data_IF_355805676672
#
_entry.id   IF_355805676672
#
_cell.length_a   1.000
_cell.length_b   1.000
_cell.length_c   1.000
_cell.angle_alpha   90.00
_cell.angle_beta   90.00
_cell.angle_gamma   90.00
#
_symmetry.space_group_name_H-M   'P 1'
#
loop_
_entity.id
_entity.type
_entity.pdbx_description
1 polymer ?
#
# COMPACT_ATOMS: atom_id res chain seq x y z
N UNK A 1 2.89 4.71 10.17
CA UNK A 1 1.17 4.89 10.22
C UNK A 1 0.87 4.57 11.13
N UNK A 2 0.01 4.81 11.91
CA UNK A 2 -0.63 5.32 13.00
C UNK A 2 -2.44 4.60 12.68
N UNK A 3 -3.03 3.48 13.36
CA UNK A 3 -3.98 4.00 13.80
C UNK A 3 -4.45 3.74 15.16
N UNK A 4 -5.31 5.03 15.36
CA UNK A 4 -6.02 5.21 16.83
C UNK A 4 -6.58 3.86 17.31
N UNK A 5 -6.51 3.95 18.56
CA UNK A 5 -7.73 3.23 19.67
C UNK A 5 -9.13 3.59 18.73
N UNK A 6 -10.22 2.81 18.58
CA UNK A 6 -11.25 2.96 18.25
C UNK A 6 -11.57 3.73 16.61
N UNK A 7 -10.27 3.30 16.23
CA UNK A 7 -9.79 3.81 14.52
C UNK A 7 -10.89 3.10 13.36
N UNK A 8 -11.52 3.79 12.32
CA UNK A 8 -12.07 3.47 11.52
C UNK A 8 -11.44 1.81 10.53
N UNK A 9 -11.95 1.73 9.56
CA UNK A 9 -10.84 0.69 8.53
C UNK A 9 -10.39 1.81 8.02
N UNK A 10 -9.58 1.10 6.91
CA UNK A 10 -8.80 1.60 5.71
C UNK A 10 -9.17 0.80 4.75
N UNK A 11 -10.42 1.80 3.90
CA UNK A 11 -10.78 0.93 2.44
C UNK A 11 -10.25 -0.12 1.50
N UNK A 12 -10.76 -0.66 0.69
CA UNK A 12 -10.00 -1.86 0.15
C UNK A 12 -9.33 -0.48 -1.17
N UNK A 13 -7.81 -0.79 -1.91
CA UNK A 13 -7.56 -0.17 -2.66
C UNK A 13 -6.36 -1.14 -2.60
N UNK A 14 -5.21 -0.47 -3.87
CA UNK A 14 -3.95 -0.73 -3.88
C UNK A 14 -2.68 0.61 -4.02
N UNK A 15 -1.80 0.10 -3.60
CA UNK A 15 -0.97 1.45 -3.06
C UNK A 15 -0.78 2.21 -4.19
N UNK A 16 -0.18 1.38 -5.62
CA UNK A 16 0.23 1.62 -7.13
C UNK A 16 -0.45 2.89 -7.51
N UNK A 17 -1.98 3.31 -7.47
CA UNK A 17 -2.85 4.06 -7.66
C UNK A 17 -1.97 5.43 -7.14
N UNK A 18 -0.84 5.10 -6.48
CA UNK A 18 -1.05 6.81 -5.68
C UNK A 18 0.63 7.00 -6.29
N UNK A 19 1.23 5.93 -6.60
CA UNK A 19 2.79 6.54 -7.54
C UNK A 19 2.50 6.88 -8.85
N UNK A 20 3.50 8.04 -8.89
CA UNK A 20 3.49 7.88 -10.38
C UNK A 20 4.76 7.50 -11.28
N UNK A 21 4.77 6.35 -11.22
CA UNK A 21 6.00 5.09 -10.98
C UNK A 21 5.66 4.88 -12.95
N UNK A 22 6.93 4.44 -13.57
CA UNK A 22 7.05 4.33 -15.03
C UNK A 22 6.52 2.51 -15.27
N UNK A 23 6.88 2.00 -14.06
CA UNK A 23 6.46 0.27 -13.92
C UNK A 23 5.69 0.25 -12.06
N UNK A 24 5.34 -0.85 -12.40
CA UNK A 24 4.48 -1.76 -10.90
C UNK A 24 5.57 -2.59 -10.64
N UNK A 25 7.02 -2.74 -10.86
CA UNK A 25 8.13 -2.97 -10.02
C UNK A 25 8.06 -2.53 -8.61
N UNK A 26 7.28 -2.65 -8.03
CA UNK A 26 7.22 -2.08 -6.81
C UNK A 26 6.61 -3.30 -5.18
N UNK A 27 7.07 -3.28 -3.68
CA UNK A 27 6.94 -3.88 -3.11
C UNK A 27 7.20 -2.99 -1.87
N UNK A 28 6.13 -3.58 -1.47
CA UNK A 28 5.90 -2.51 0.03
C UNK A 28 6.33 -4.01 1.32
N UNK A 29 7.13 -3.25 2.16
CA UNK A 29 7.29 -3.89 3.38
C UNK A 29 6.23 -3.54 4.41
N UNK A 30 5.54 -4.23 5.27
CA UNK A 30 4.29 -3.51 5.63
C UNK A 30 4.61 -4.09 7.32
N UNK A 31 5.69 -3.52 8.30
CA UNK A 31 6.47 -3.79 9.59
C UNK A 31 5.58 -3.18 10.68
N UNK A 32 4.94 -3.88 11.66
CA UNK A 32 4.43 -3.86 12.63
C UNK A 32 5.57 -3.27 14.03
N UNK A 33 5.18 -2.28 14.65
CA UNK A 33 6.09 -1.76 15.75
C UNK A 33 5.82 -2.86 17.27
N UNK A 34 4.34 -3.43 17.50
CA UNK A 34 4.01 -3.74 18.25
C UNK A 34 3.61 -5.26 17.87
N UNK A 35 3.77 -6.24 18.62
CA UNK A 35 2.39 -7.05 18.40
C UNK A 35 0.99 -6.64 18.27
N UNK A 36 0.35 -7.24 17.32
CA UNK A 36 -0.90 -6.53 16.49
C UNK A 36 -1.71 -7.82 16.07
N UNK A 37 -3.04 -7.64 16.73
CA UNK A 37 -3.75 -8.69 17.28
C UNK A 37 -4.83 -8.12 16.02
N UNK A 38 -5.66 -9.37 15.51
CA UNK A 38 -6.82 -9.01 14.41
C UNK A 38 -7.64 -7.64 14.96
N UNK A 39 -8.11 -7.84 16.29
CA UNK A 39 -8.81 -7.02 16.66
C UNK A 39 -8.18 -5.06 16.28
N UNK A 40 -7.17 -5.12 16.44
CA UNK A 40 -6.10 -4.12 16.24
C UNK A 40 -5.98 -3.46 14.54
N UNK A 41 -6.87 -4.38 13.89
CA UNK A 41 -7.33 -3.98 12.28
C UNK A 41 -5.73 -4.11 11.96
N UNK A 42 -4.89 -5.42 11.77
CA UNK A 42 -4.35 -5.55 10.41
C UNK A 42 -4.51 -5.23 9.22
N UNK A 43 -3.31 -5.90 8.20
CA UNK A 43 -3.25 -5.81 6.78
C UNK A 43 -4.59 -6.99 6.78
N UNK A 44 -5.47 -7.04 5.71
CA UNK A 44 -5.68 -8.07 5.26
C UNK A 44 -5.71 -7.83 3.26
N UNK A 45 -5.32 -8.90 3.27
CA UNK A 45 -4.88 -9.31 1.44
C UNK A 45 -6.18 -9.95 0.66
N UNK A 46 -6.13 -9.55 -0.48
CA UNK A 46 -6.66 -10.69 -1.69
C UNK A 46 -5.79 -11.07 -2.61
N UNK A 47 -5.08 -12.07 -2.06
CA UNK A 47 -4.22 -13.22 -2.57
C UNK A 47 -4.25 -12.86 -4.19
N UNK A 48 -3.60 -12.61 -5.11
CA UNK A 48 -3.63 -12.92 -6.21
C UNK A 48 -4.76 -11.46 -7.12
N UNK A 49 -4.89 -10.64 -6.62
CA UNK A 49 -5.70 -9.89 -7.09
C UNK A 49 -5.37 -9.20 -8.01
N UNK A 50 -3.73 -9.02 -8.09
CA UNK A 50 -2.83 -7.82 -8.62
C UNK A 50 -3.10 -8.39 -10.04
N UNK A 51 -3.79 -9.24 -10.50
CA UNK A 51 -4.43 -9.45 -11.74
C UNK A 51 -5.50 -9.07 -12.46
N UNK A 52 -6.42 -8.14 -11.28
CA UNK A 52 -7.47 -7.62 -11.57
C UNK A 52 -7.33 -6.25 -11.91
N UNK A 53 -7.74 -5.53 -13.42
CA UNK A 53 -7.33 -4.27 -13.66
C UNK A 53 -8.34 -3.28 -13.21
N UNK A 54 -9.72 -3.87 -13.28
CA UNK A 54 -11.53 -3.36 -12.54
C UNK A 54 -10.79 -3.08 -11.17
N UNK A 55 -10.66 -1.52 -10.76
CA UNK A 55 -10.60 -1.12 -9.35
C UNK A 55 -9.65 -0.56 -9.20
N UNK A 56 -8.54 -0.28 -10.18
CA UNK A 56 -7.43 -0.05 -10.46
C UNK A 56 -7.53 1.53 -10.20
N UNK A 57 -8.31 2.08 -10.70
CA UNK A 57 -8.59 3.67 -11.06
C UNK A 57 -9.30 4.25 -9.69
N UNK A 58 -9.67 3.55 -8.87
CA UNK A 58 -9.91 3.93 -7.33
C UNK A 58 -9.39 4.56 -6.37
N UNK A 59 -9.34 5.39 -5.99
CA UNK A 59 -8.89 6.13 -4.68
C UNK A 59 -9.46 5.61 -3.04
N UNK A 60 -8.70 5.40 -2.18
CA UNK A 60 -9.27 4.75 -0.83
C UNK A 60 -10.95 5.81 -0.41
N UNK A 61 -11.87 5.09 -0.93
CA UNK A 61 -12.72 5.86 -0.29
C UNK A 61 -13.87 4.84 -0.03
N UNK A 62 -15.31 5.31 0.51
CA UNK A 62 -16.59 4.13 0.54
C UNK A 62 -16.65 3.55 -1.07
N UNK A 63 -16.59 4.16 -1.61
CA UNK A 63 -16.98 4.01 -3.45
C UNK A 63 -16.09 2.98 -3.46
N UNK A 64 -14.51 2.98 -3.30
CA UNK A 64 -13.52 2.08 -3.13
C UNK A 64 -13.51 0.52 -2.67
N UNK A 65 -14.31 0.56 -1.43
CA UNK A 65 -14.59 -0.83 -0.02
C UNK A 65 -15.66 -1.21 -1.25
N UNK A 66 -16.64 -1.07 -1.70
CA UNK A 66 -17.82 -1.56 -2.06
C UNK A 66 -17.52 -2.29 -3.07
N UNK A 67 -16.91 -1.38 -4.32
CA UNK A 67 -17.01 -1.78 -5.65
C UNK A 67 -15.26 -3.09 -5.71
N UNK A 68 -14.43 -2.74 -5.15
CA UNK A 68 -13.01 -3.24 -4.84
C UNK A 68 -13.49 -4.96 -4.02
N UNK A 69 -14.68 -5.22 -3.42
CA UNK A 69 -15.36 -6.04 -2.32
C UNK A 69 -15.50 -6.16 -3.58
N UNK A 70 -16.62 -6.02 -3.83
CA UNK A 70 -17.82 -6.58 -4.54
C UNK A 70 -16.96 -7.78 -5.93
N UNK A 71 -15.84 -6.88 -6.61
CA UNK A 71 -15.14 -7.29 -7.39
C UNK A 71 -14.25 -8.49 -7.31
N UNK A 72 -13.60 -8.52 -6.24
CA UNK A 72 -12.81 -9.56 -5.32
C UNK A 72 -13.44 -10.75 -4.82
N UNK A 73 -14.83 -10.67 -4.55
CA UNK A 73 -15.90 -11.57 -4.40
C UNK A 73 -16.34 -12.41 -5.63
N UNK A 74 -16.90 -11.81 -6.50
CA UNK A 74 -16.91 -11.97 -7.86
C UNK A 74 -15.57 -12.94 -9.02
N UNK A 75 -14.61 -13.08 -8.23
CA UNK A 75 -13.40 -13.69 -8.91
C UNK A 75 -12.91 -14.40 -7.99
N UNK A 76 -13.32 -14.80 -7.11
CA UNK A 76 -13.04 -15.93 -5.59
C UNK A 76 -11.49 -16.13 -5.30
N UNK A 77 -11.56 -14.71 -4.88
CA UNK A 77 -9.41 -14.41 -4.35
C UNK A 77 -9.60 -14.51 -3.12
N UNK A 78 -8.75 -15.65 -2.55
CA UNK A 78 -8.23 -15.66 -1.15
C UNK A 78 -7.73 -14.53 -0.16
N UNK A 79 -8.56 -14.31 0.41
CA UNK A 79 -8.69 -13.45 1.08
C UNK A 79 -7.94 -13.74 2.52
N UNK A 80 -6.94 -13.08 2.83
CA UNK A 80 -5.61 -13.81 4.02
C UNK A 80 -5.87 -12.25 5.10
N UNK A 81 -5.94 -12.61 5.99
CA UNK A 81 -5.59 -12.36 7.72
C UNK A 81 -5.20 -12.64 8.85
N UNK A 82 -3.91 -12.33 9.39
CA UNK A 82 -3.53 -13.06 10.25
C UNK A 82 -2.74 -11.74 11.02
N UNK A 83 -2.79 -12.09 12.53
CA UNK A 83 -2.63 -11.26 13.50
C UNK A 83 -0.81 -11.60 13.23
N UNK A 84 -0.11 -10.36 13.92
CA UNK A 84 1.29 -10.43 13.38
C UNK A 84 1.87 -10.64 15.13
N UNK A 85 2.92 -10.82 15.30
CA UNK A 85 4.54 -10.78 16.70
C UNK A 85 5.00 -9.84 15.91
N UNK A 86 5.47 -9.13 17.21
CA UNK A 86 6.45 -8.52 17.02
C UNK A 86 8.15 -8.89 16.12
N UNK A 87 8.26 -8.43 15.32
CA UNK A 87 9.22 -8.99 14.10
C UNK A 87 8.73 -9.20 13.16
N UNK A 88 7.39 -9.88 12.89
CA UNK A 88 7.11 -9.91 11.42
C UNK A 88 6.95 -9.00 10.30
N UNK A 89 6.91 -9.41 9.13
CA UNK A 89 6.89 -8.52 8.28
C UNK A 89 6.04 -9.22 7.26
N UNK A 90 4.81 -8.23 6.52
CA UNK A 90 4.53 -8.68 5.39
C UNK A 90 4.91 -8.41 4.14
N UNK A 91 4.99 -8.80 3.28
CA UNK A 91 5.13 -7.83 2.05
C UNK A 91 4.27 -7.90 0.63
N UNK A 92 4.25 -7.46 -0.01
CA UNK A 92 3.21 -7.07 -1.04
C UNK A 92 3.35 -6.50 -2.14
N UNK A 93 3.19 -6.28 -3.52
CA UNK A 93 3.31 -5.64 -5.13
C UNK A 93 2.16 -4.59 -4.59
N UNK A 94 2.52 -3.34 -5.41
CA UNK A 94 1.64 -2.02 -5.30
C UNK A 94 0.46 -1.88 -5.84
N UNK A 95 -0.02 -3.74 -6.63
CA UNK A 95 -1.03 -3.72 -7.48
C UNK A 95 -2.21 -4.90 -6.57
N UNK A 96 -1.84 -5.26 -5.59
CA UNK A 96 -2.68 -6.20 -4.31
C UNK A 96 -3.23 -5.59 -4.03
N UNK A 97 -4.80 -5.66 -3.99
CA UNK A 97 -6.07 -4.87 -3.54
C UNK A 97 -5.41 -5.74 -1.52
N UNK A 98 -5.79 -4.34 -0.89
CA UNK A 98 -5.80 -4.80 0.53
C UNK A 98 -6.36 -3.69 1.16
N UNK A 99 -6.62 -3.60 2.25
CA UNK A 99 -7.09 -3.02 3.42
C UNK A 99 -7.20 -3.22 4.64
N UNK A 100 -7.63 -2.17 5.56
CA UNK A 100 -7.32 -2.68 6.97
C UNK A 100 -8.19 -2.64 8.11
N UNK A 101 -8.96 -3.53 8.61
CA UNK A 101 -10.03 -3.55 9.43
C UNK A 101 -9.95 -2.45 10.45
N UNK A 102 -10.84 -2.29 11.01
CA UNK A 102 -11.13 -0.98 12.55
C UNK A 102 -10.13 -1.68 13.43
N UNK A 103 -9.68 -0.51 14.62
CA UNK A 103 -9.20 -1.08 15.42
C UNK A 103 -10.66 -0.61 16.86
N UNK A 104 -10.37 -2.17 17.27
CA UNK A 104 -11.29 -2.06 17.80
C UNK A 104 -11.10 -2.01 19.43
N UNK A 105 -9.86 -2.10 19.65
CA UNK A 105 -9.08 -1.59 20.91
C UNK A 105 -8.82 -0.39 21.84
N UNK A 106 -8.36 -0.19 22.75
CA UNK A 106 -8.32 0.65 23.89
C UNK A 106 -6.39 0.56 23.37
N UNK A 107 -5.99 0.99 22.22
CA UNK A 107 -4.49 0.91 22.13
C UNK A 107 -4.04 1.26 20.62
N UNK A 108 -3.85 2.05 20.62
CA UNK A 108 -2.63 2.43 19.23
C UNK A 108 -2.29 1.69 18.70
N UNK A 109 -2.46 0.85 17.39
CA UNK A 109 -1.37 0.30 16.76
C UNK A 109 -0.56 1.08 15.56
N UNK A 110 1.00 0.98 15.89
CA UNK A 110 2.00 1.67 15.15
C UNK A 110 2.63 0.46 14.08
N UNK A 111 2.77 1.26 13.23
CA UNK A 111 3.58 0.57 11.94
C UNK A 111 4.68 1.25 11.11
N UNK A 112 5.66 0.92 10.34
CA UNK A 112 6.37 1.16 9.78
C UNK A 112 6.33 0.83 8.30
N UNK A 113 6.65 1.36 7.38
CA UNK A 113 6.05 1.16 6.19
C UNK A 113 7.08 1.60 4.80
N UNK A 114 7.82 -0.01 4.20
CA UNK A 114 8.70 0.90 3.18
C UNK A 114 8.66 0.61 1.67
N UNK A 115 8.65 1.02 1.11
CA UNK A 115 8.36 0.83 -0.51
C UNK A 115 9.34 0.54 -1.27
N UNK A 116 9.71 -0.44 -1.41
CA UNK A 116 10.88 -1.26 -2.37
C UNK A 116 10.02 -0.75 -4.04
N UNK A 117 11.50 -0.41 -5.04
CA UNK A 117 11.22 -0.48 -6.22
C UNK A 117 12.49 -0.59 -7.28
N UNK A 118 12.28 -0.77 -8.34
CA UNK A 118 13.09 -1.47 -9.41
C UNK A 118 14.18 0.13 -9.69
N UNK A 119 15.63 0.01 -9.68
CA UNK A 119 16.70 0.83 -9.36
C UNK A 119 16.26 1.60 -10.72
N UNK A 120 15.89 1.23 -11.75
CA UNK A 120 15.87 1.71 -12.93
C UNK A 120 14.37 2.52 -13.02
N UNK A 121 13.62 2.25 -11.91
CA UNK A 121 11.99 3.00 -12.61
C UNK A 121 12.69 4.21 -12.50
N UNK A 122 11.65 4.93 -13.43
CA UNK A 122 11.62 6.62 -13.34
C UNK A 122 10.36 7.22 -13.19
N UNK A 123 10.27 8.18 -12.87
CA UNK A 123 8.64 9.29 -12.40
C UNK A 123 8.16 9.64 -13.92
N UNK A 124 6.94 9.51 -13.71
CA UNK A 124 6.16 9.46 -14.36
C UNK A 124 5.42 11.06 -14.36
N UNK A 125 4.80 11.89 -15.41
CA UNK A 125 3.58 12.45 -15.10
C UNK A 125 2.67 12.54 -14.06
N UNK A 126 2.50 12.95 -12.80
CA UNK A 126 1.23 12.71 -11.90
C UNK A 126 -0.21 12.77 -13.23
N UNK A 127 -1.25 11.89 -12.54
CA UNK A 127 -2.21 11.66 -13.66
C UNK A 127 -3.28 12.21 -12.34
N UNK A 128 -3.47 12.09 -10.98
CA UNK A 128 -4.31 12.19 -10.07
C UNK A 128 -3.62 13.22 -8.80
N UNK A 129 -4.48 13.98 -8.28
CA UNK A 129 -3.64 14.88 -6.52
C UNK A 129 -2.88 14.03 -5.82
N UNK A 130 -3.12 12.72 -5.41
CA UNK A 130 -2.75 11.30 -4.74
C UNK A 130 -1.23 11.06 -5.34
N UNK A 131 -0.98 10.99 -6.76
CA UNK A 131 0.49 10.72 -7.50
C UNK A 131 1.02 12.67 -7.37
N UNK A 132 0.24 13.46 -7.52
CA UNK A 132 1.12 14.56 -7.14
C UNK A 132 1.84 15.05 -5.91
N UNK A 133 0.89 14.60 -5.13
CA UNK A 133 1.28 14.49 -3.40
C UNK A 133 2.23 13.48 -3.29
N UNK A 134 2.29 12.33 -3.69
CA UNK A 134 3.50 11.26 -3.61
C UNK A 134 4.62 11.70 -4.14
N UNK A 135 4.40 12.40 -5.30
CA UNK A 135 6.04 12.93 -6.11
C UNK A 135 6.60 14.36 -5.19
N UNK A 136 5.78 15.35 -4.96
CA UNK A 136 6.33 15.83 -3.69
C UNK A 136 7.06 15.67 -2.62
N UNK A 137 6.40 15.00 -2.07
CA UNK A 137 6.79 13.98 -0.64
C UNK A 137 7.86 12.61 -0.60
N UNK A 138 7.54 12.32 -1.14
CA UNK A 138 8.55 11.05 -1.48
C UNK A 138 9.59 10.93 -2.53
N UNK A 139 9.31 11.93 -3.67
CA UNK A 139 10.72 11.58 -4.57
C UNK A 139 11.02 13.27 -4.68
N UNK A 140 11.32 13.99 -3.47
CA UNK A 140 12.26 15.35 -4.30
C UNK A 140 13.50 15.77 -4.72
N UNK A 141 13.21 16.55 -5.65
CA UNK A 141 14.17 16.84 -6.62
C UNK A 141 14.12 15.93 -7.47
N UNK A 142 12.96 14.37 -7.92
CA UNK A 142 13.38 14.16 -8.88
C UNK A 142 11.93 14.66 -10.22
N UNK A 143 12.97 15.01 -11.15
CA UNK A 143 12.48 15.36 -12.37
C UNK A 143 11.34 14.59 -13.13
N UNK A 144 10.61 14.65 -14.13
CA UNK A 144 9.82 13.59 -14.41
C UNK A 144 10.53 13.25 -15.73
N UNK A 145 10.37 11.89 -15.87
CA UNK A 145 11.06 11.01 -17.19
C UNK A 145 12.96 10.89 -16.42
N UNK A 146 13.36 11.01 -14.68
CA UNK A 146 14.30 10.56 -14.71
C UNK A 146 14.18 9.73 -13.51
N UNK A 147 15.16 8.83 -13.58
CA UNK A 147 14.98 7.62 -12.61
C UNK A 147 14.96 8.29 -11.07
N UNK A 148 13.93 7.47 -10.28
CA UNK A 148 13.94 7.74 -9.21
C UNK A 148 14.66 7.54 -7.80
N UNK A 149 15.84 8.86 -7.67
CA UNK A 149 16.74 8.77 -6.59
C UNK A 149 17.15 10.15 -6.54
N UNK A 150 16.66 9.79 -4.65
CA UNK A 150 16.78 11.00 -3.99
C UNK A 150 17.64 10.81 -3.14
N UNK A 151 17.77 12.22 -1.69
CA UNK A 151 17.93 11.15 -0.85
C UNK A 151 17.08 10.42 0.51
N UNK A 152 16.05 10.33 0.06
CA UNK A 152 15.14 9.34 0.41
C UNK A 152 14.97 8.28 -0.45
N UNK A 153 15.44 7.88 -1.69
CA UNK A 153 15.04 7.05 -2.31
C UNK A 153 16.69 6.40 -3.15
N UNK A 154 17.11 6.05 -1.92
CA UNK A 154 18.91 5.49 -2.35
C UNK A 154 19.09 4.50 -2.75
N UNK A 155 19.89 4.05 -4.16
CA UNK A 155 19.96 2.58 -4.41
C UNK A 155 20.91 2.26 -3.40
N UNK A 156 19.76 0.59 -3.06
CA UNK A 156 20.21 -0.22 -2.05
C UNK A 156 20.93 -1.67 -2.67
N UNK A 157 20.56 -1.64 -3.96
CA UNK A 157 21.54 -2.66 -4.45
C UNK A 157 21.99 -2.36 -5.94
N UNK A 158 23.21 -2.90 -6.09
CA UNK A 158 22.74 -3.16 -7.88
C UNK A 158 23.90 -4.62 -8.33
N UNK A 159 23.51 -4.63 -9.54
CA UNK A 159 24.45 -5.80 -9.89
C UNK A 159 25.60 -5.64 -10.64
#
# INVERSE_FOLDING_TARGET
LFKEAGGGITPWHADQYYWPLSSSKTITAWIPLQATSLEMGPLEFSAGSQEILTGRELSISDTSEQLIEKNLRVNDFPHCIEAFDLGDVSFHSGWVFHRAGANTTDKQRKVMTIIYMDKDITLKKPENEGQQNDWETWCPGVEIGSVVNSPINPILFEY
#
